data_IF_595282529265
#
_entry.id   IF_595282529265
#
_cell.length_a   1.000
_cell.length_b   1.000
_cell.length_c   1.000
_cell.angle_alpha   90.00
_cell.angle_beta   90.00
_cell.angle_gamma   90.00
#
_symmetry.space_group_name_H-M   'P 1'
#
loop_
_entity.id
_entity.type
_entity.pdbx_description
1 polymer ?
#
# COMPACT_ATOMS: atom_id res chain seq x y z
N UNK A 1 44.92 -34.12 -1.80
CA UNK A 1 44.08 -34.73 -1.25
C UNK A 1 43.48 -33.39 -0.59
N UNK A 2 43.13 -31.87 -1.43
CA UNK A 2 42.63 -31.07 -0.45
C UNK A 2 41.45 -29.75 -1.56
N UNK A 3 42.03 -30.83 -2.88
CA UNK A 3 40.73 -30.00 -3.86
C UNK A 3 39.90 -31.10 -3.40
N UNK A 4 39.41 -32.45 -3.46
CA UNK A 4 37.93 -32.85 -3.31
C UNK A 4 37.04 -32.44 -2.68
N UNK A 5 37.56 -31.54 -1.54
CA UNK A 5 36.04 -31.15 -0.47
C UNK A 5 35.79 -29.71 -1.22
N UNK A 6 36.48 -29.38 -2.06
CA UNK A 6 36.04 -27.60 -2.64
C UNK A 6 34.31 -27.90 -3.64
N UNK A 7 34.43 -28.98 -4.40
CA UNK A 7 33.25 -29.02 -5.44
C UNK A 7 32.27 -30.01 -5.05
N UNK A 8 32.35 -30.37 -4.04
CA UNK A 8 31.16 -31.67 -3.85
C UNK A 8 29.47 -31.57 -2.29
N UNK A 9 30.01 -30.41 -1.67
CA UNK A 9 28.63 -30.81 -0.69
C UNK A 9 28.28 -29.39 0.10
N UNK A 10 28.55 -28.46 -0.08
CA UNK A 10 28.24 -26.40 0.46
C UNK A 10 26.85 -26.69 -0.85
N UNK A 11 26.22 -26.94 -1.42
CA UNK A 11 25.46 -26.82 -2.67
C UNK A 11 24.22 -27.27 -2.85
N UNK A 12 24.15 -28.63 -1.89
CA UNK A 12 22.63 -29.27 -1.76
C UNK A 12 21.70 -28.59 -0.52
N UNK A 13 22.24 -28.81 0.28
CA UNK A 13 21.85 -27.99 1.93
C UNK A 13 20.87 -26.87 1.72
N UNK A 14 22.53 -25.61 1.76
CA UNK A 14 21.87 -24.64 1.53
C UNK A 14 20.78 -24.18 0.60
N UNK A 15 20.57 -25.21 -0.55
CA UNK A 15 19.40 -25.35 -1.91
C UNK A 15 18.36 -25.85 -0.67
N UNK A 16 18.50 -26.86 -0.08
CA UNK A 16 17.08 -27.07 0.41
C UNK A 16 16.91 -26.50 1.92
N UNK A 17 16.82 -25.69 2.24
CA UNK A 17 16.82 -24.46 2.82
C UNK A 17 16.33 -23.38 2.35
N UNK A 18 16.62 -23.21 0.74
CA UNK A 18 15.59 -22.56 -0.01
C UNK A 18 14.17 -23.06 -0.63
N UNK A 19 13.78 -24.08 -0.61
CA UNK A 19 13.01 -24.55 -0.69
C UNK A 19 11.80 -24.61 0.20
N UNK A 20 12.19 -24.48 1.47
CA UNK A 20 11.46 -24.46 2.41
C UNK A 20 10.39 -22.75 2.62
N UNK A 21 11.10 -22.00 2.00
CA UNK A 21 10.55 -20.74 2.51
C UNK A 21 9.23 -20.18 1.87
N UNK A 22 9.61 -20.81 0.04
CA UNK A 22 7.92 -20.51 -0.69
C UNK A 22 7.26 -21.44 0.21
N UNK A 23 7.74 -22.61 0.57
CA UNK A 23 6.21 -23.84 0.94
C UNK A 23 5.66 -22.41 2.77
N UNK A 24 6.58 -22.29 3.21
CA UNK A 24 6.35 -21.23 4.24
C UNK A 24 5.06 -20.03 4.00
N UNK A 25 5.60 -19.27 3.01
CA UNK A 25 4.72 -18.33 2.17
C UNK A 25 3.17 -18.75 2.07
N UNK A 26 3.39 -20.12 1.19
CA UNK A 26 2.13 -20.63 0.44
C UNK A 26 1.04 -21.26 1.64
N UNK A 27 2.12 -21.99 2.84
CA UNK A 27 0.87 -21.97 3.81
C UNK A 27 0.52 -20.82 4.50
N UNK A 28 1.54 -19.58 4.92
CA UNK A 28 0.95 -18.23 5.01
C UNK A 28 -0.63 -18.23 4.74
N UNK A 29 -0.22 -18.02 3.09
CA UNK A 29 -1.43 -17.91 2.64
C UNK A 29 -2.77 -18.50 2.51
N UNK A 30 -2.32 -19.48 2.54
CA UNK A 30 -3.08 -20.48 2.86
C UNK A 30 -4.42 -20.50 4.29
N UNK A 31 -3.82 -20.24 5.10
CA UNK A 31 -3.71 -19.74 6.33
C UNK A 31 -5.31 -18.65 5.80
N UNK A 32 -4.56 -17.35 5.40
CA UNK A 32 -4.99 -15.90 5.13
C UNK A 32 -6.80 -16.41 4.40
N UNK A 33 -6.37 -17.35 3.17
CA UNK A 33 -7.50 -17.45 2.30
C UNK A 33 -8.40 -18.51 2.68
N UNK A 34 -8.53 -19.13 3.71
CA UNK A 34 -9.42 -20.28 4.13
C UNK A 34 -10.63 -19.87 4.03
N UNK A 35 -12.20 -20.55 3.73
CA UNK A 35 -13.06 -19.76 3.20
C UNK A 35 -13.69 -18.99 4.61
N UNK A 36 -13.54 -19.69 5.91
CA UNK A 36 -13.98 -19.22 7.29
C UNK A 36 -13.11 -19.25 8.21
N UNK A 37 -11.65 -18.29 7.96
CA UNK A 37 -10.83 -18.51 8.83
C UNK A 37 -11.29 -17.03 10.06
N UNK A 38 -10.45 -17.88 11.55
CA UNK A 38 -11.23 -17.62 12.70
C UNK A 38 -10.64 -16.17 12.98
N UNK A 39 -10.84 -15.23 14.02
CA UNK A 39 -10.08 -14.08 13.95
C UNK A 39 -8.45 -14.51 14.47
N UNK A 40 -8.57 -15.81 15.53
CA UNK A 40 -7.36 -16.16 16.06
C UNK A 40 -6.19 -16.87 14.29
N UNK A 41 -7.06 -17.17 13.62
CA UNK A 41 -6.43 -17.70 12.42
C UNK A 41 -5.55 -16.57 11.63
N UNK A 42 -7.01 -15.55 11.38
CA UNK A 42 -6.40 -13.71 10.41
C UNK A 42 -5.33 -13.35 11.34
N UNK A 43 -5.07 -13.23 12.47
CA UNK A 43 -3.92 -12.85 13.01
C UNK A 43 -3.00 -13.45 13.48
N UNK A 44 -2.77 -14.88 13.18
CA UNK A 44 -1.63 -15.69 12.82
C UNK A 44 -1.27 -15.69 11.50
N UNK A 45 -2.08 -15.49 10.79
CA UNK A 45 -1.59 -15.14 9.21
C UNK A 45 -0.80 -13.78 8.80
N UNK A 46 -1.60 -12.71 9.32
CA UNK A 46 -1.34 -11.48 9.17
C UNK A 46 0.33 -11.27 10.23
N UNK A 47 0.43 -11.74 10.90
CA UNK A 47 1.55 -11.61 11.79
C UNK A 47 2.89 -12.17 11.07
N UNK A 48 2.21 -13.67 10.79
CA UNK A 48 3.58 -14.13 10.29
C UNK A 48 4.15 -13.74 8.66
N UNK A 49 2.92 -13.17 8.13
CA UNK A 49 3.21 -12.97 6.63
C UNK A 49 3.94 -11.61 7.24
N UNK A 50 3.75 -10.70 7.89
CA UNK A 50 4.59 -9.19 8.42
C UNK A 50 5.56 -9.43 8.56
N UNK A 51 6.19 -10.57 9.33
CA UNK A 51 7.26 -10.75 10.12
C UNK A 51 8.14 -11.46 8.73
N UNK A 52 7.37 -12.52 7.80
CA UNK A 52 8.35 -12.71 6.52
C UNK A 52 9.18 -11.26 5.80
N UNK A 53 7.69 -10.53 5.23
CA UNK A 53 8.11 -9.73 4.63
C UNK A 53 8.88 -8.14 5.02
N UNK A 54 9.12 -7.98 6.56
CA UNK A 54 10.33 -7.51 6.99
C UNK A 54 11.30 -7.44 6.20
N UNK A 55 11.93 -8.87 5.87
CA UNK A 55 13.23 -8.48 5.55
C UNK A 55 12.78 -8.22 3.36
N UNK A 56 13.51 -7.65 3.13
CA UNK A 56 13.39 -7.66 1.68
C UNK A 56 13.35 -8.36 0.47
N UNK A 57 14.30 -9.54 0.58
CA UNK A 57 14.29 -10.59 -0.08
C UNK A 57 13.64 -11.28 0.05
N UNK A 58 12.43 -11.83 0.58
CA UNK A 58 11.48 -12.55 1.08
C UNK A 58 10.30 -11.87 0.45
N UNK A 59 10.00 -10.54 -0.02
CA UNK A 59 8.99 -9.90 -0.70
C UNK A 59 8.46 -9.94 -1.54
N UNK A 60 9.16 -10.49 -2.87
CA UNK A 60 8.92 -11.40 -4.12
C UNK A 60 7.88 -12.69 -3.89
N UNK A 61 8.49 -13.67 -3.21
CA UNK A 61 8.31 -14.84 -2.54
C UNK A 61 6.73 -14.71 -2.40
N UNK A 62 6.28 -13.59 -1.21
CA UNK A 62 5.10 -13.48 -0.76
C UNK A 62 4.05 -13.21 -2.13
N UNK A 63 4.57 -11.96 -2.79
CA UNK A 63 3.65 -11.67 -3.76
C UNK A 63 3.37 -13.01 -5.01
N UNK A 64 4.30 -14.07 -5.04
CA UNK A 64 4.16 -14.57 -6.57
C UNK A 64 3.39 -16.08 -5.23
N UNK A 65 3.24 -15.80 -3.88
CA UNK A 65 2.03 -17.01 -2.94
C UNK A 65 0.88 -16.28 -3.53
N UNK A 66 0.63 -15.09 -3.92
CA UNK A 66 -0.58 -14.22 -3.68
C UNK A 66 -0.84 -13.54 -2.36
N UNK A 67 -0.28 -13.20 -1.93
CA UNK A 67 -0.23 -12.39 -0.56
C UNK A 67 -1.50 -10.96 -1.08
N UNK A 68 -0.96 -10.94 -2.40
CA UNK A 68 -1.70 -9.32 -2.83
C UNK A 68 -3.78 -9.42 -2.13
N UNK A 69 -3.91 -10.73 -2.79
CA UNK A 69 -6.18 -11.25 -3.04
C UNK A 69 -6.02 -10.89 -1.71
N UNK A 70 -4.77 -12.00 -0.84
CA UNK A 70 -5.37 -12.61 0.40
C UNK A 70 -4.89 -10.91 1.30
N UNK A 71 -4.65 -10.21 0.93
CA UNK A 71 -4.55 -8.69 1.78
C UNK A 71 -5.49 -8.32 1.44
N UNK A 72 -5.66 -8.28 0.15
CA UNK A 72 -6.66 -6.84 -0.10
C UNK A 72 -8.31 -7.58 0.02
N UNK A 73 -8.49 -8.43 0.18
CA UNK A 73 -9.62 -9.74 0.50
C UNK A 73 -9.94 -9.41 2.20
N UNK A 74 -8.95 -9.43 3.03
CA UNK A 74 -9.05 -9.78 4.71
C UNK A 74 -8.85 -8.52 4.88
N UNK A 75 -8.23 -7.55 4.65
CA UNK A 75 -8.04 -5.97 5.22
C UNK A 75 -9.84 -5.60 6.08
N UNK A 76 -10.50 -5.70 5.28
CA UNK A 76 -12.41 -5.23 5.82
C UNK A 76 -12.59 -6.18 6.72
N UNK A 77 -11.98 -7.36 7.14
CA UNK A 77 -12.56 -8.27 8.31
C UNK A 77 -11.48 -8.40 9.87
N UNK A 78 -10.20 -7.29 9.36
CA UNK A 78 -8.96 -7.43 10.10
C UNK A 78 -9.49 -6.30 11.46
N UNK A 79 -9.01 -6.63 12.66
CA UNK A 79 -9.61 -5.92 13.95
C UNK A 79 -8.24 -4.81 13.83
N UNK A 80 -8.48 -3.60 14.72
CA UNK A 80 -7.69 -2.78 14.41
C UNK A 80 -5.82 -2.48 14.31
N UNK A 81 -5.91 -3.26 15.18
CA UNK A 81 -3.96 -3.75 15.30
C UNK A 81 -3.52 -4.42 14.16
N UNK A 82 -3.95 -5.80 13.53
CA UNK A 82 -4.06 -6.97 12.84
C UNK A 82 -4.54 -5.52 10.94
N UNK A 83 -5.02 -4.68 11.11
CA UNK A 83 -5.59 -3.72 10.01
C UNK A 83 -4.16 -3.00 9.42
N UNK A 84 -3.61 -2.74 10.87
CA UNK A 84 -2.29 -1.41 10.89
C UNK A 84 -1.14 -2.75 10.32
N UNK A 85 -1.09 -3.84 10.72
CA UNK A 85 0.02 -4.76 10.28
C UNK A 85 -0.12 -5.20 8.80
N UNK A 86 -1.10 -5.51 7.76
CA UNK A 86 -1.66 -5.81 6.97
C UNK A 86 -1.48 -4.42 6.51
N UNK A 87 -1.63 -3.30 6.57
CA UNK A 87 -1.64 -2.42 5.74
C UNK A 87 0.17 -1.59 5.68
N UNK A 88 0.99 -2.00 6.84
CA UNK A 88 1.99 -2.43 7.21
C UNK A 88 3.12 -3.30 5.74
N UNK A 89 2.38 -4.11 5.58
CA UNK A 89 3.10 -5.22 4.89
C UNK A 89 2.90 -4.73 3.15
N UNK A 90 1.61 -4.47 3.11
CA UNK A 90 0.98 -3.52 1.93
C UNK A 90 2.14 -2.77 1.36
N UNK A 91 2.03 -1.87 2.19
CA UNK A 91 3.33 -0.59 1.98
C UNK A 91 4.94 -1.44 1.74
N UNK A 92 4.75 -1.90 2.79
CA UNK A 92 6.88 -3.17 2.08
C UNK A 92 6.32 -3.50 0.87
N UNK A 93 5.54 -4.44 0.12
CA UNK A 93 5.28 -4.74 -0.84
C UNK A 93 5.13 -3.92 -2.28
N UNK A 94 4.43 -2.93 -1.80
CA UNK A 94 4.51 -2.01 -2.99
C UNK A 94 5.61 -1.02 -3.22
N UNK A 95 7.02 -1.69 -1.97
CA UNK A 95 7.54 -1.12 -2.44
C UNK A 95 8.99 -1.55 -3.16
N UNK A 96 8.61 -2.87 -3.80
CA UNK A 96 9.16 -3.80 -4.74
C UNK A 96 8.31 -3.57 -6.24
N UNK A 97 9.12 -3.71 -7.26
CA UNK A 97 8.50 -3.90 -8.23
C UNK A 97 7.21 -4.57 -8.81
N UNK A 98 7.52 -5.74 -8.23
CA UNK A 98 6.72 -7.13 -8.52
C UNK A 98 5.17 -6.61 -7.76
N UNK A 99 5.51 -6.33 -6.22
CA UNK A 99 4.28 -5.77 -5.58
C UNK A 99 3.61 -4.76 -5.88
N UNK A 100 4.15 -3.76 -6.48
CA UNK A 100 3.58 -2.28 -6.92
C UNK A 100 2.81 -3.14 -8.19
N UNK A 101 3.18 -3.24 -8.79
CA UNK A 101 2.84 -3.75 -10.22
C UNK A 101 1.08 -5.46 -9.84
N UNK A 102 1.07 -5.90 -8.94
CA UNK A 102 0.51 -6.57 -8.80
C UNK A 102 -0.75 -6.05 -8.15
N UNK A 103 -0.28 -5.18 -6.93
CA UNK A 103 -1.48 -4.41 -6.45
C UNK A 103 -2.07 -3.19 -7.06
N UNK A 104 -1.31 -2.50 -8.35
CA UNK A 104 -2.26 -1.84 -9.54
C UNK A 104 -2.68 -2.54 -10.16
N UNK A 105 -2.46 -3.71 -10.19
CA UNK A 105 -3.55 -4.64 -11.34
C UNK A 105 -4.76 -5.02 -10.75
N UNK A 106 -5.01 -5.38 -9.55
CA UNK A 106 -6.02 -5.17 -8.00
C UNK A 106 -7.09 -4.40 -8.07
N UNK A 107 -8.16 -4.37 -8.82
CA UNK A 107 -9.19 -3.09 -9.09
C UNK A 107 -9.84 -2.62 -6.92
N UNK A 108 -9.76 -3.51 -6.10
CA UNK A 108 -10.07 -3.44 -4.72
C UNK A 108 -8.57 -2.51 -4.18
N UNK A 109 -7.94 -2.66 -4.96
CA UNK A 109 -6.36 -2.08 -4.07
C UNK A 109 -6.24 -0.50 -3.60
N UNK A 110 -7.07 0.37 -4.80
CA UNK A 110 -6.87 2.22 -4.43
C UNK A 110 -8.12 2.51 -3.73
N UNK A 111 -9.41 2.14 -3.91
CA UNK A 111 -10.45 2.22 -3.20
C UNK A 111 -10.31 2.00 -1.84
N UNK A 112 -9.26 0.59 -1.57
CA UNK A 112 -9.39 0.16 0.05
C UNK A 112 -8.63 0.93 0.64
N UNK A 113 -7.23 1.58 -0.19
CA UNK A 113 -6.50 2.04 0.53
C UNK A 113 -6.68 3.71 1.19
N UNK A 114 -7.55 4.16 -0.11
CA UNK A 114 -8.19 5.64 0.02
C UNK A 114 -9.24 5.47 1.26
N UNK A 115 -9.91 4.74 1.06
CA UNK A 115 -11.34 4.46 2.10
C UNK A 115 -10.80 4.49 4.04
N UNK A 116 -9.43 3.82 3.70
CA UNK A 116 -8.55 3.44 5.48
C UNK A 116 -8.14 4.32 6.05
N UNK A 117 -7.60 5.78 4.85
CA UNK A 117 -7.02 6.76 5.75
C UNK A 117 -7.82 7.17 7.00
N UNK A 118 -7.13 7.97 7.52
CA UNK A 118 -7.99 8.78 9.00
C UNK A 118 -9.22 7.88 9.40
N UNK A 119 -9.48 6.57 9.05
CA UNK A 119 -10.06 5.78 9.60
C UNK A 119 -9.99 4.68 10.78
N UNK A 120 -8.98 3.81 10.69
CA UNK A 120 -8.01 2.71 11.61
C UNK A 120 -7.65 3.59 12.51
N UNK A 121 -6.33 3.90 12.22
CA UNK A 121 -5.21 4.70 13.05
C UNK A 121 -4.50 5.50 12.55
N UNK A 122 -3.66 6.25 13.44
CA UNK A 122 -2.56 6.88 12.95
C UNK A 122 -1.39 5.66 12.37
N UNK A 123 -1.45 4.84 12.41
CA UNK A 123 0.27 4.22 12.09
C UNK A 123 -0.62 3.50 10.63
N UNK A 124 -2.15 3.19 10.24
CA UNK A 124 -2.83 2.36 9.32
C UNK A 124 -2.73 3.55 8.57
N UNK A 125 -3.34 4.69 9.04
CA UNK A 125 -2.94 6.14 7.51
C UNK A 125 -1.63 6.43 7.14
N UNK A 126 -0.49 5.93 7.44
CA UNK A 126 0.94 6.11 7.71
C UNK A 126 1.09 5.23 6.66
N UNK A 127 0.78 3.77 6.56
CA UNK A 127 0.89 3.11 5.71
C UNK A 127 0.43 3.25 4.84
N UNK A 128 -0.79 2.97 4.88
CA UNK A 128 -1.91 3.62 3.57
C UNK A 128 -1.66 4.40 2.58
N UNK A 129 -1.07 5.94 2.85
CA UNK A 129 -0.70 6.81 2.51
C UNK A 129 0.43 6.49 1.88
N UNK A 130 1.40 5.95 2.40
CA UNK A 130 2.82 5.53 2.10
C UNK A 130 2.61 4.43 0.43
N UNK A 131 1.36 3.23 0.91
CA UNK A 131 1.04 2.38 -0.64
C UNK A 131 0.67 2.86 -1.78
N UNK A 132 -0.21 4.25 -1.34
CA UNK A 132 -0.79 4.75 -2.60
C UNK A 132 0.15 5.97 -2.95
N UNK A 133 1.06 6.45 -1.94
CA UNK A 133 2.35 7.46 -2.90
C UNK A 133 2.98 6.14 -4.00
N UNK A 134 3.49 4.76 -3.32
CA UNK A 134 4.30 4.10 -3.98
C UNK A 134 3.28 3.63 -5.72
N UNK A 135 1.85 3.43 -5.74
CA UNK A 135 0.99 3.26 -6.69
C UNK A 135 0.71 4.41 -7.59
N UNK A 136 0.81 5.78 -7.15
CA UNK A 136 0.54 6.68 -7.75
C UNK A 136 1.91 7.11 -8.85
N UNK A 137 3.34 6.79 -7.57
CA UNK A 137 4.28 6.94 -8.68
C UNK A 137 4.70 6.27 -9.91
N UNK A 138 3.91 5.07 -9.71
CA UNK A 138 4.08 4.03 -10.93
C UNK A 138 3.62 4.55 -12.36
N UNK A 139 1.94 4.65 -11.95
CA UNK A 139 1.11 4.65 -12.78
C UNK A 139 0.75 6.10 -12.68
N UNK A 140 0.56 7.18 -13.91
CA UNK A 140 -0.99 7.51 -14.11
C UNK A 140 -2.08 7.45 -13.72
N UNK A 141 -2.45 6.07 -14.82
CA UNK A 141 -3.98 5.62 -14.33
C UNK A 141 -3.76 5.34 -12.92
N UNK A 142 -3.08 4.71 -12.02
CA UNK A 142 -3.66 4.78 -10.76
C UNK A 142 -3.69 6.34 -9.99
N UNK A 143 -3.33 6.98 -10.49
CA UNK A 143 -3.10 8.47 -10.09
C UNK A 143 -4.70 8.85 -10.30
N UNK A 144 -5.17 8.97 -11.47
CA UNK A 144 -6.75 9.20 -11.67
C UNK A 144 -7.43 8.17 -11.07
N UNK A 145 -7.55 7.11 -10.66
CA UNK A 145 -8.37 5.65 -10.01
C UNK A 145 -8.21 6.66 -8.65
N UNK A 146 -6.62 6.99 -7.98
CA UNK A 146 -7.01 7.44 -6.82
C UNK A 146 -7.76 9.02 -6.35
N UNK A 147 -7.50 9.84 -7.42
CA UNK A 147 -8.32 10.98 -7.45
C UNK A 147 -9.79 10.63 -7.48
N UNK A 148 -10.20 9.70 -8.46
CA UNK A 148 -12.17 9.42 -8.52
C UNK A 148 -12.02 8.84 -7.36
N UNK A 149 -11.50 7.91 -6.74
CA UNK A 149 -11.58 7.50 -5.00
C UNK A 149 -11.74 8.23 -4.14
N UNK A 150 -11.54 9.97 -4.12
CA UNK A 150 -11.41 11.07 -3.16
C UNK A 150 -10.39 10.69 -2.71
N UNK A 151 -9.06 10.55 -3.28
CA UNK A 151 -7.92 10.39 -2.51
C UNK A 151 -7.47 11.97 -2.08
N UNK A 152 -7.84 12.87 -2.86
CA UNK A 152 -7.57 14.52 -2.52
C UNK A 152 -7.99 14.56 -1.23
N UNK A 153 -9.87 14.51 -1.01
CA UNK A 153 -10.12 15.05 0.04
C UNK A 153 -9.03 14.57 1.46
N UNK A 154 -9.30 13.09 1.14
CA UNK A 154 -8.76 12.72 2.61
C UNK A 154 -7.34 13.15 2.84
N UNK A 155 -6.13 13.40 1.80
CA UNK A 155 -4.82 13.76 2.15
C UNK A 155 -5.30 15.39 2.17
N UNK A 156 -5.75 15.99 1.87
CA UNK A 156 -5.96 17.47 2.70
C UNK A 156 -6.41 17.39 4.16
N UNK A 157 -7.61 16.42 4.69
CA UNK A 157 -7.66 15.81 5.88
C UNK A 157 -6.78 15.74 7.01
N UNK A 158 -5.81 14.74 6.29
CA UNK A 158 -4.66 14.20 6.73
C UNK A 158 -3.72 15.10 7.53
N UNK A 159 -3.28 15.90 6.30
CA UNK A 159 -2.52 17.02 6.40
C UNK A 159 -2.92 18.23 7.84
N UNK A 160 -4.24 18.18 8.00
CA UNK A 160 -4.61 19.33 9.04
C UNK A 160 -4.63 18.28 10.21
N UNK A 161 -4.61 17.04 10.07
CA UNK A 161 -4.89 16.76 11.35
C UNK A 161 -3.88 16.14 12.42
N UNK A 162 -4.46 15.53 13.66
CA UNK A 162 -2.95 15.30 14.42
C UNK A 162 -2.51 13.90 14.64
N UNK A 163 -2.42 13.21 13.13
CA UNK A 163 -1.64 12.22 12.82
C UNK A 163 0.06 12.34 12.62
N UNK A 164 0.74 11.87 12.37
CA UNK A 164 2.14 11.66 12.43
C UNK A 164 2.55 12.55 11.14
N UNK A 165 3.98 12.79 11.81
CA UNK A 165 4.98 13.73 10.67
C UNK A 165 4.95 13.14 9.26
N UNK A 166 5.44 11.90 9.52
CA UNK A 166 5.28 11.25 8.10
C UNK A 166 3.95 10.53 7.43
N UNK A 167 3.47 10.34 8.30
CA UNK A 167 1.88 10.73 7.35
C UNK A 167 1.40 11.77 6.65
N UNK A 168 2.04 13.05 7.42
CA UNK A 168 1.66 14.14 6.65
C UNK A 168 2.55 14.49 5.68
N UNK A 169 4.20 14.22 5.97
CA UNK A 169 4.78 14.18 4.75
C UNK A 169 4.68 13.36 3.41
N UNK A 170 3.86 12.06 3.79
CA UNK A 170 3.35 11.61 2.49
C UNK A 170 1.78 11.88 1.52
N UNK A 171 1.57 12.76 2.80
CA UNK A 171 0.12 13.19 2.11
C UNK A 171 0.76 14.64 1.54
N UNK A 172 1.42 15.14 1.82
CA UNK A 172 1.54 16.63 1.04
C UNK A 172 2.48 15.92 -0.27
N UNK A 173 3.46 14.72 -0.17
CA UNK A 173 4.10 14.34 -1.22
C UNK A 173 3.02 13.67 -2.74
N UNK A 174 1.81 13.16 -1.96
CA UNK A 174 0.64 12.66 -3.04
C UNK A 174 0.36 14.05 -3.83
N UNK A 175 -0.25 15.22 -2.54
CA UNK A 175 -0.73 16.16 -2.37
C UNK A 175 -0.33 17.04 -4.36
N UNK A 176 1.49 16.81 -4.46
CA UNK A 176 2.17 17.31 -5.39
C UNK A 176 2.20 16.49 -6.55
N UNK A 177 2.19 15.34 -5.98
CA UNK A 177 1.95 14.27 -7.37
C UNK A 177 0.93 14.35 -8.29
N UNK A 178 -0.48 14.62 -7.21
CA UNK A 178 -1.60 15.02 -8.05
C UNK A 178 -2.08 15.90 -8.85
N UNK A 179 -1.39 16.88 -8.38
CA UNK A 179 -1.83 18.58 -8.69
C UNK A 179 -2.57 18.59 -9.79
N UNK A 180 -1.79 17.81 -11.19
CA UNK A 180 -2.37 18.52 -12.17
C UNK A 180 -3.50 17.50 -12.62
N UNK A 181 -4.13 17.06 -12.03
CA UNK A 181 -5.51 15.57 -11.48
C UNK A 181 -6.38 16.19 -11.06
N UNK A 182 -6.37 17.73 -10.32
CA UNK A 182 -7.07 17.78 -9.12
C UNK A 182 -8.32 18.47 -9.84
N UNK A 183 -9.63 17.86 -9.75
CA UNK A 183 -10.40 18.65 -10.73
C UNK A 183 -10.99 19.90 -10.49
N UNK A 184 -10.67 20.92 -11.17
CA UNK A 184 -10.69 22.15 -11.22
C UNK A 184 -11.89 22.62 -10.63
N UNK A 185 -11.90 22.65 -9.53
CA UNK A 185 -13.43 23.69 -8.88
C UNK A 185 -12.73 25.13 -10.34
N UNK A 186 -13.88 25.09 -10.63
CA UNK A 186 -14.01 26.52 -11.90
C UNK A 186 -13.58 27.77 -10.64
N UNK A 187 -12.70 27.99 -10.55
CA UNK A 187 -12.37 29.11 -10.38
C UNK A 187 -12.67 30.13 -12.11
N UNK A 188 -13.72 29.96 -12.11
CA UNK A 188 -13.68 30.88 -13.69
C UNK A 188 -13.64 32.04 -13.34
N UNK A 189 -12.47 32.62 -13.62
CA UNK A 189 -11.88 33.89 -13.64
C UNK A 189 -13.28 35.00 -13.78
N UNK A 190 -13.46 35.35 -12.49
CA UNK A 190 -14.32 36.75 -12.42
C UNK A 190 -13.54 38.15 -12.72
N UNK A 191 -13.16 37.75 -14.05
CA UNK A 191 -12.69 38.86 -14.86
C UNK A 191 -14.44 39.74 -15.55
N UNK A 192 -14.32 40.35 -14.24
CA UNK A 192 -15.71 40.53 -14.47
C UNK A 192 -16.25 42.04 -13.48
N UNK A 193 -14.65 42.66 -13.24
CA UNK A 193 -15.17 44.08 -12.78
C UNK A 193 -15.29 45.20 -13.97
N UNK A 194 -15.93 45.29 -14.57
CA UNK A 194 -16.38 46.21 -15.69
C UNK A 194 -16.26 47.39 -14.81
N UNK A 195 -14.75 48.20 -15.47
CA UNK A 195 -14.88 49.99 -14.83
C UNK A 195 -16.44 50.63 -15.41
N UNK A 196 -17.44 50.83 -14.27
CA UNK A 196 -18.26 51.80 -14.83
C UNK A 196 -17.46 52.95 -14.37
N UNK A 197 -17.31 53.68 -15.28
CA UNK A 197 -16.83 54.72 -15.25
C UNK A 197 -18.22 55.61 -15.15
N UNK A 198 -18.61 56.61 -13.96
CA UNK A 198 -20.02 57.22 -14.32
C UNK A 198 -19.72 58.27 -13.02
N UNK A 199 -19.41 59.26 -13.44
CA UNK A 199 -19.73 60.55 -13.45
C UNK A 199 -19.95 61.36 -12.25
N UNK A 200 -18.87 62.67 -11.63
CA UNK A 200 -19.34 63.53 -10.90
C UNK A 200 -20.35 64.06 -10.69
N UNK A 201 -21.07 64.55 -9.98
CA UNK A 201 -21.77 65.74 -9.99
C UNK A 201 -21.10 66.63 -8.41
#
# INVERSE_FOLDING_TARGET
LIESILAGTMSSELRSHITNSDEIFAGVIGILTTPVPSPRTLKIGVKTLFALCLNKHDRHRAVEAGAVDALVEKLPDLDKCDCERALATVELLCRIPAGCTAFGAHALTVPLLVKTILKVSNRATEYAAGALLSLCTSSEKLQHEAVNAGVLTQVLMLVQSDCTDRAKRKAQMLLKLLRDLWPEYSVRNSDGFNRSDVVQY
#
